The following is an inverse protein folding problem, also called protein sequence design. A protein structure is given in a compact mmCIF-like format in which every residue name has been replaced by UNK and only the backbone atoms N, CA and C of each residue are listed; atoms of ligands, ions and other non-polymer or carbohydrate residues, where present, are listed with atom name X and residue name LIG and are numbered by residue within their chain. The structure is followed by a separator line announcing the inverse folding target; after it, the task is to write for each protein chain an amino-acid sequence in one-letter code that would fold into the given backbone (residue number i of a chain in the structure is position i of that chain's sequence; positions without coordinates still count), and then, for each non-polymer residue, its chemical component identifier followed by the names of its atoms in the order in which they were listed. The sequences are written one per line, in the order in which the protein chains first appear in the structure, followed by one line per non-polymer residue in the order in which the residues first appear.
data_IF_233599503145
#
_entry.id   IF_233599503145
#
_cell.length_a   1.000
_cell.length_b   1.000
_cell.length_c   1.000
_cell.angle_alpha   90.00
_cell.angle_beta   90.00
_cell.angle_gamma   90.00
#
_symmetry.space_group_name_H-M   'P 1'
#
loop_
_entity.id
_entity.type
_entity.pdbx_description
1 polymer ?
#
# COMPACT_ATOMS: atom_id res chain seq x y z
N UNK A 1 26.85 -26.27 8.16
CA UNK A 1 26.79 -27.25 7.37
C UNK A 1 25.62 -26.68 6.36
N UNK A 2 25.93 -26.07 4.94
CA UNK A 2 24.85 -25.39 4.21
C UNK A 2 23.83 -26.81 4.07
N UNK A 3 22.88 -25.82 4.31
CA UNK A 3 21.27 -26.39 3.82
C UNK A 3 21.09 -26.34 2.55
N UNK A 4 20.93 -27.96 2.23
CA UNK A 4 21.30 -28.61 0.61
C UNK A 4 19.27 -28.50 0.23
N UNK A 5 19.15 -27.98 -0.41
CA UNK A 5 17.97 -27.00 -1.13
C UNK A 5 17.68 -27.64 -3.01
N UNK A 6 18.27 -28.90 -3.44
CA UNK A 6 18.53 -29.33 -4.79
C UNK A 6 16.73 -29.24 -5.45
N UNK A 7 15.93 -29.83 -4.60
CA UNK A 7 14.75 -30.14 -4.96
C UNK A 7 13.77 -28.83 -4.96
N UNK A 8 14.02 -27.38 -4.16
CA UNK A 8 13.23 -26.04 -4.39
C UNK A 8 14.48 -25.77 -5.96
N UNK A 9 15.48 -26.26 -6.01
CA UNK A 9 16.20 -25.59 -7.27
C UNK A 9 15.83 -25.88 -8.29
N UNK A 10 15.45 -27.14 -8.77
CA UNK A 10 15.11 -27.82 -9.51
C UNK A 10 13.55 -27.35 -10.06
N UNK A 11 13.21 -27.11 -9.22
CA UNK A 11 11.39 -26.34 -9.03
C UNK A 11 11.46 -25.13 -9.78
N UNK A 12 12.23 -24.13 -8.83
CA UNK A 12 12.59 -23.08 -9.97
C UNK A 12 13.05 -22.66 -10.73
N UNK A 13 14.26 -23.18 -11.33
CA UNK A 13 14.50 -23.24 -13.04
C UNK A 13 13.58 -23.97 -13.77
N UNK A 14 13.06 -25.19 -13.78
CA UNK A 14 11.98 -25.46 -14.83
C UNK A 14 10.89 -24.34 -14.65
N UNK A 15 10.46 -23.75 -13.49
CA UNK A 15 9.55 -22.68 -14.00
C UNK A 15 9.71 -20.98 -14.90
N UNK A 16 11.12 -21.09 -14.16
CA UNK A 16 11.74 -20.04 -14.69
C UNK A 16 12.09 -20.34 -16.73
N UNK A 17 12.34 -21.18 -17.01
CA UNK A 17 12.05 -21.72 -18.39
C UNK A 17 10.67 -22.20 -18.96
N UNK A 18 9.68 -22.02 -18.13
CA UNK A 18 8.73 -22.14 -18.50
C UNK A 18 8.23 -24.04 -18.84
N UNK A 19 9.20 -24.59 -18.64
CA UNK A 19 8.74 -26.14 -18.33
C UNK A 19 7.76 -26.48 -17.64
N UNK A 20 6.86 -27.86 -18.03
CA UNK A 20 6.57 -28.49 -17.29
C UNK A 20 7.55 -29.79 -16.96
N UNK A 21 7.00 -30.89 -15.62
CA UNK A 21 7.84 -31.76 -15.18
C UNK A 21 7.89 -32.87 -16.52
N UNK A 22 6.46 -32.80 -17.10
CA UNK A 22 6.93 -33.80 -18.57
C UNK A 22 8.09 -33.69 -19.27
N UNK A 23 8.18 -32.06 -19.68
CA UNK A 23 8.84 -31.54 -20.88
C UNK A 23 10.58 -31.49 -19.70
N UNK A 24 10.70 -31.17 -18.77
CA UNK A 24 11.95 -31.37 -18.20
C UNK A 24 12.58 -32.82 -17.88
N UNK A 25 11.21 -33.57 -18.02
CA UNK A 25 11.65 -35.19 -17.83
C UNK A 25 11.80 -35.43 -19.45
N UNK A 26 11.75 -35.34 -20.40
CA UNK A 26 11.77 -35.19 -21.85
C UNK A 26 13.44 -34.91 -21.99
N UNK A 27 13.73 -33.60 -21.78
CA UNK A 27 14.64 -33.22 -21.91
C UNK A 27 15.83 -33.68 -21.18
N UNK A 28 15.88 -34.19 -19.89
CA UNK A 28 16.65 -34.72 -19.43
C UNK A 28 16.83 -36.68 -19.71
N UNK A 29 16.11 -37.15 -20.82
CA UNK A 29 15.75 -38.43 -20.67
C UNK A 29 15.17 -39.10 -19.71
N UNK A 30 14.16 -38.39 -18.86
CA UNK A 30 13.48 -39.44 -17.56
C UNK A 30 12.18 -39.12 -17.61
N UNK A 31 11.50 -40.22 -16.43
CA UNK A 31 10.30 -39.79 -16.82
C UNK A 31 9.69 -38.46 -16.20
N UNK A 32 8.27 -38.18 -15.93
CA UNK A 32 7.84 -36.99 -15.32
C UNK A 32 8.01 -37.62 -13.61
N UNK A 33 7.51 -38.68 -13.24
CA UNK A 33 7.44 -39.23 -12.07
C UNK A 33 8.76 -39.23 -11.28
N UNK A 34 9.78 -39.67 -12.05
CA UNK A 34 11.22 -39.25 -11.63
C UNK A 34 11.34 -37.43 -11.31
N UNK A 35 11.06 -36.53 -12.28
CA UNK A 35 11.01 -35.57 -12.10
C UNK A 35 10.21 -34.41 -11.02
N UNK A 36 8.84 -35.60 -10.75
CA UNK A 36 7.83 -34.95 -9.57
C UNK A 36 8.79 -35.66 -8.28
N UNK A 37 9.41 -36.61 -7.93
CA UNK A 37 9.77 -36.86 -7.03
C UNK A 37 11.44 -36.22 -6.69
N UNK A 38 11.88 -35.73 -7.49
CA UNK A 38 13.72 -34.52 -7.57
C UNK A 38 13.13 -33.61 -7.00
N UNK A 39 11.57 -32.99 -7.07
CA UNK A 39 11.05 -32.00 -7.27
C UNK A 39 10.40 -32.06 -5.31
N UNK A 40 9.67 -33.03 -5.41
CA UNK A 40 9.26 -33.19 -4.15
C UNK A 40 10.36 -33.80 -2.97
N UNK A 41 11.70 -34.08 -3.41
CA UNK A 41 12.34 -34.26 -2.56
C UNK A 41 12.51 -35.66 -2.12
N UNK A 42 11.73 -36.57 -2.06
CA UNK A 42 11.73 -38.24 -1.82
C UNK A 42 12.54 -38.78 -2.33
N UNK A 43 12.84 -38.41 -3.87
CA UNK A 43 14.59 -39.15 -4.34
C UNK A 43 15.10 -37.85 -4.71
N UNK A 44 16.50 -38.12 -4.67
CA UNK A 44 17.38 -37.02 -5.57
C UNK A 44 17.92 -37.74 -7.08
N UNK A 45 18.16 -37.11 -7.55
CA UNK A 45 18.78 -37.20 -8.51
C UNK A 45 20.28 -37.45 -8.88
N UNK A 46 21.02 -38.50 -9.26
CA UNK A 46 22.59 -38.54 -9.47
C UNK A 46 23.16 -37.61 -9.98
N UNK A 47 24.47 -38.06 -10.04
CA UNK A 47 25.66 -37.16 -10.17
C UNK A 47 25.39 -36.41 -11.65
N UNK A 48 25.21 -37.73 -12.59
CA UNK A 48 25.03 -37.67 -14.88
C UNK A 48 24.06 -36.60 -14.60
N UNK A 49 22.59 -36.69 -14.05
CA UNK A 49 21.34 -36.22 -14.05
C UNK A 49 21.81 -35.07 -13.37
N UNK A 50 22.57 -34.47 -12.47
CA UNK A 50 23.20 -33.14 -11.71
C UNK A 50 24.08 -32.08 -12.98
N UNK A 51 24.67 -32.96 -13.27
CA UNK A 51 25.79 -32.10 -14.58
C UNK A 51 24.79 -32.22 -15.71
N UNK A 52 23.51 -32.78 -16.24
CA UNK A 52 22.43 -32.44 -17.69
C UNK A 52 21.54 -31.26 -16.70
N UNK A 53 21.32 -30.93 -15.62
CA UNK A 53 20.47 -29.93 -14.92
C UNK A 53 21.27 -28.88 -14.70
N UNK A 54 23.00 -28.96 -14.55
CA UNK A 54 23.15 -27.57 -14.55
C UNK A 54 24.06 -27.10 -15.93
N UNK A 55 23.82 -28.17 -16.84
CA UNK A 55 24.24 -27.61 -18.42
C UNK A 55 22.69 -27.14 -18.90
N UNK A 56 21.61 -27.76 -18.42
CA UNK A 56 20.36 -26.96 -19.17
C UNK A 56 19.90 -25.83 -18.47
N UNK A 57 20.22 -25.62 -17.14
CA UNK A 57 19.68 -24.02 -16.24
C UNK A 57 21.00 -23.56 -16.62
N UNK A 58 21.86 -23.60 -16.96
CA UNK A 58 23.13 -22.90 -16.79
C UNK A 58 23.37 -22.28 -15.97
N UNK A 59 23.53 -22.93 -15.31
CA UNK A 59 24.14 -22.30 -13.28
C UNK A 59 25.00 -23.80 -13.13
N UNK A 60 25.98 -23.14 -12.15
CA UNK A 60 27.44 -24.57 -11.61
C UNK A 60 26.17 -25.38 -10.44
N UNK A 61 26.81 -26.73 -10.52
CA UNK A 61 26.45 -27.89 -9.42
C UNK A 61 26.19 -27.41 -7.92
N UNK A 62 26.94 -26.41 -7.77
CA UNK A 62 27.36 -25.86 -6.08
C UNK A 62 25.55 -24.91 -6.20
N UNK A 63 25.61 -23.93 -6.84
CA UNK A 63 24.43 -23.25 -6.69
C UNK A 63 23.36 -23.89 -6.97
N UNK A 64 22.97 -25.04 -7.76
CA UNK A 64 22.06 -25.60 -8.09
C UNK A 64 21.55 -26.84 -6.73
N UNK A 65 22.75 -26.82 -6.18
CA UNK A 65 22.41 -27.83 -4.59
C UNK A 65 22.39 -26.92 -3.36
N UNK A 66 22.91 -25.48 -3.51
CA UNK A 66 23.05 -24.93 -2.02
C UNK A 66 22.00 -23.70 -2.53
N UNK A 67 22.03 -23.48 -3.45
CA UNK A 67 21.52 -21.96 -3.66
C UNK A 67 22.63 -21.27 -4.41
N UNK A 68 22.40 -20.03 -5.04
CA UNK A 68 23.37 -19.27 -5.06
C UNK A 68 24.30 -18.84 -3.59
N UNK A 69 25.55 -18.70 -4.04
CA UNK A 69 26.50 -17.83 -2.42
C UNK A 69 25.25 -17.14 -2.74
N UNK A 70 25.07 -16.97 -1.11
CA UNK A 70 24.82 -15.59 -0.59
C UNK A 70 25.33 -15.17 0.27
N UNK A 71 26.87 -14.96 -0.19
CA UNK A 71 28.03 -14.18 0.80
C UNK A 71 27.53 -12.49 -0.15
N UNK A 72 26.62 -12.07 0.15
CA UNK A 72 26.63 -11.05 -0.20
C UNK A 72 27.26 -10.02 0.38
N UNK A 73 27.87 -10.07 1.45
CA UNK A 73 28.47 -9.60 2.08
C UNK A 73 30.11 -9.28 1.14
N UNK A 74 30.57 -10.06 0.60
CA UNK A 74 31.87 -9.77 -0.31
C UNK A 74 31.49 -9.67 -1.61
N UNK A 75 29.98 -9.76 -2.01
CA UNK A 75 29.47 -9.23 -3.07
C UNK A 75 28.92 -7.73 -2.93
N UNK A 76 28.88 -6.99 -2.04
CA UNK A 76 28.85 -6.03 -1.69
C UNK A 76 30.12 -4.96 -1.83
N UNK A 77 30.85 -5.26 -0.86
CA UNK A 77 32.30 -4.94 -1.11
C UNK A 77 32.79 -4.29 -2.65
N UNK A 78 32.69 -5.53 -3.21
CA UNK A 78 33.01 -6.06 -4.82
C UNK A 78 32.79 -4.66 -5.79
N UNK A 79 31.20 -4.24 -4.96
CA UNK A 79 30.35 -2.97 -5.79
C UNK A 79 30.51 -1.97 -5.05
N UNK A 80 30.63 -1.87 -3.82
CA UNK A 80 31.12 -0.81 -2.98
C UNK A 80 32.42 0.08 -3.74
N UNK A 81 33.55 -0.72 -3.37
CA UNK A 81 35.09 -0.10 -3.98
C UNK A 81 34.84 0.06 -5.36
N UNK A 82 34.23 -0.33 -5.99
CA UNK A 82 33.90 0.93 -7.30
C UNK A 82 33.30 2.46 -7.48
N UNK A 83 32.08 2.33 -6.12
CA UNK A 83 31.44 3.57 -6.41
C UNK A 83 32.45 4.85 -5.66
N UNK A 84 32.22 6.23 -6.36
CA UNK A 84 32.53 7.73 -5.81
C UNK A 84 32.58 7.53 -4.18
N UNK A 85 33.33 8.33 -3.20
CA UNK A 85 33.19 8.19 -2.36
C UNK A 85 31.87 9.03 -1.10
N UNK A 86 31.49 9.54 -1.89
CA UNK A 86 30.08 9.89 -1.51
C UNK A 86 28.98 9.08 -1.57
N UNK A 87 28.85 8.05 -3.05
CA UNK A 87 27.93 6.55 -2.76
C UNK A 87 28.21 6.01 -1.80
N UNK A 88 29.76 5.41 -1.49
CA UNK A 88 30.19 4.72 -0.03
C UNK A 88 29.70 5.26 0.95
N UNK A 89 29.38 6.39 1.22
CA UNK A 89 28.84 6.95 2.84
C UNK A 89 27.52 6.66 2.24
N UNK A 90 26.60 6.75 1.19
CA UNK A 90 25.23 6.50 0.66
C UNK A 90 25.34 4.85 1.33
N UNK A 91 25.95 4.38 0.84
CA UNK A 91 26.06 2.60 1.25
C UNK A 91 26.05 2.34 3.01
N UNK A 92 27.19 3.14 3.10
CA UNK A 92 27.33 2.82 4.49
C UNK A 92 26.48 3.08 5.62
N UNK A 93 25.64 4.16 5.34
CA UNK A 93 24.69 4.88 6.26
C UNK A 93 23.07 4.46 6.52
N UNK A 94 23.17 3.76 5.20
CA UNK A 94 22.21 2.62 5.04
C UNK A 94 22.12 1.51 5.36
N UNK A 95 23.68 0.73 5.83
CA UNK A 95 23.83 -0.39 6.24
C UNK A 95 23.83 -0.15 7.62
N UNK A 96 24.42 0.95 7.81
CA UNK A 96 24.23 1.19 9.85
C UNK A 96 23.12 1.41 9.76
N UNK A 97 22.32 2.11 9.46
CA UNK A 97 20.85 2.22 9.90
C UNK A 97 20.07 0.76 10.02
N UNK A 98 20.29 -0.37 9.13
CA UNK A 98 19.83 -1.41 9.23
C UNK A 98 20.90 -2.14 10.04
N UNK A 99 21.36 -1.82 10.06
CA UNK A 99 22.20 -3.04 11.60
C UNK A 99 21.61 -2.66 12.99
N UNK A 100 21.51 -0.92 13.35
CA UNK A 100 20.89 -0.19 14.40
C UNK A 100 19.50 -0.92 14.39
N UNK A 101 18.71 -1.24 13.52
CA UNK A 101 17.37 -1.65 13.04
C UNK A 101 16.89 -3.25 13.25
N UNK A 102 18.43 -4.44 13.31
CA UNK A 102 18.26 -5.48 13.17
C UNK A 102 18.37 -5.90 15.09
N UNK A 103 18.89 -4.82 15.56
CA UNK A 103 18.99 -4.78 17.74
C UNK A 103 17.33 -4.94 17.84
N UNK A 104 16.46 -3.99 16.75
CA UNK A 104 14.94 -3.95 17.27
C UNK A 104 14.48 -5.15 16.70
N UNK A 105 13.71 -6.25 17.60
CA UNK A 105 12.59 -7.83 16.82
C UNK A 105 11.92 -6.68 15.91
N UNK A 106 11.24 -8.15 14.68
CA UNK A 106 10.86 -7.70 13.57
C UNK A 106 9.06 -7.26 14.01
N UNK A 107 9.03 -6.01 14.32
CA UNK A 107 7.98 -5.63 14.58
C UNK A 107 7.76 -4.72 13.26
N UNK A 108 6.26 -4.88 12.82
CA UNK A 108 5.60 -4.40 11.72
C UNK A 108 5.95 -2.43 12.47
N UNK A 109 6.82 -1.78 11.72
CA UNK A 109 7.00 -0.35 12.12
C UNK A 109 6.02 0.40 11.47
N UNK A 110 4.47 0.03 12.29
CA UNK A 110 3.44 0.91 12.28
C UNK A 110 4.15 2.78 11.94
N UNK A 111 4.17 3.73 11.27
CA UNK A 111 4.60 4.70 11.18
C UNK A 111 4.55 5.23 12.55
N UNK A 112 5.99 5.80 13.48
CA UNK A 112 6.36 6.08 14.37
C UNK A 112 4.95 7.41 14.66
N UNK A 113 4.69 7.14 15.90
CA UNK A 113 4.24 8.38 16.66
C UNK A 113 4.29 9.59 16.33
N UNK A 114 6.05 9.82 15.70
CA UNK A 114 5.86 11.24 15.26
C UNK A 114 5.69 11.29 13.88
N UNK A 115 5.13 10.38 13.11
CA UNK A 115 4.80 11.02 11.85
C UNK A 115 3.38 11.09 11.95
N UNK A 116 2.35 11.27 12.92
CA UNK A 116 1.08 11.04 13.51
C UNK A 116 1.16 12.77 14.29
N UNK A 117 0.12 13.67 13.89
CA UNK A 117 0.03 14.56 14.96
C UNK A 117 -1.41 14.46 15.35
N UNK A 118 -1.71 14.60 16.47
CA UNK A 118 -3.25 14.83 17.46
C UNK A 118 -3.45 16.54 17.25
N UNK A 119 -4.44 16.38 16.11
CA UNK A 119 -5.67 17.49 15.77
C UNK A 119 -6.79 17.43 16.70
N UNK A 120 -7.38 18.75 16.52
CA UNK A 120 -8.76 18.75 17.16
C UNK A 120 -9.61 18.48 16.15
N UNK A 121 -10.36 17.69 15.72
CA UNK A 121 -11.80 17.70 14.77
C UNK A 121 -12.39 18.71 15.11
N UNK A 122 -12.76 19.12 14.35
CA UNK A 122 -14.30 20.03 14.75
C UNK A 122 -15.80 19.40 14.78
N UNK A 123 -15.81 17.89 14.49
CA UNK A 123 -16.88 17.40 14.41
C UNK A 123 -16.97 16.49 13.11
N UNK A 124 -18.10 15.83 13.03
CA UNK A 124 -17.86 14.71 12.12
C UNK A 124 -18.78 15.09 10.91
N UNK A 125 -18.44 14.03 9.65
CA UNK A 125 -19.28 14.80 8.14
C UNK A 125 -19.86 13.79 8.14
N UNK A 126 -21.21 13.31 7.96
CA UNK A 126 -22.36 12.08 7.47
C UNK A 126 -22.25 12.29 5.59
N UNK A 127 -21.00 11.18 5.63
CA UNK A 127 -21.44 10.55 4.11
C UNK A 127 -21.97 9.55 3.70
N UNK A 128 -23.75 9.84 4.30
CA UNK A 128 -25.02 8.67 4.04
C UNK A 128 -26.28 9.54 4.30
N UNK A 129 -26.52 8.58 5.69
CA UNK A 129 -28.01 9.27 6.23
C UNK A 129 -28.45 10.40 6.64
N UNK A 130 -27.19 11.22 7.13
CA UNK A 130 -27.38 12.26 7.58
C UNK A 130 -26.83 11.99 9.24
N UNK A 131 -25.69 12.42 9.43
CA UNK A 131 -25.95 12.57 11.19
C UNK A 131 -26.64 13.95 11.67
N UNK A 132 -27.84 13.79 12.59
CA UNK A 132 -27.93 15.10 13.25
C UNK A 132 -26.99 15.53 13.73
N UNK A 133 -26.13 16.55 13.55
CA UNK A 133 -25.87 17.78 14.26
C UNK A 133 -26.67 17.59 15.85
N UNK A 134 -26.48 17.26 16.39
CA UNK A 134 -26.61 17.73 17.78
C UNK A 134 -25.84 18.28 18.06
N UNK A 135 -26.44 20.04 18.79
CA UNK A 135 -25.77 20.49 19.43
C UNK A 135 -23.98 20.11 20.53
N UNK A 136 -24.25 18.81 20.53
CA UNK A 136 -23.48 18.26 21.33
C UNK A 136 -21.91 17.14 20.70
N UNK A 137 -21.88 17.56 19.30
CA UNK A 137 -20.58 17.52 18.32
C UNK A 137 -19.73 18.17 19.02
N UNK A 138 -18.95 18.14 19.86
CA UNK A 138 -17.80 18.91 20.89
C UNK A 138 -16.50 18.69 19.44
N UNK A 139 -15.56 19.19 19.79
CA UNK A 139 -14.58 19.29 19.29
C UNK A 139 -13.59 18.05 19.82
N UNK A 140 -12.85 17.03 18.98
CA UNK A 140 -12.81 15.87 19.69
C UNK A 140 -11.22 15.54 19.10
N UNK A 141 -10.21 15.17 19.79
CA UNK A 141 -9.23 14.57 19.30
C UNK A 141 -8.56 13.86 18.47
N UNK A 142 -8.41 13.89 17.47
CA UNK A 142 -8.25 12.72 16.54
C UNK A 142 -6.56 12.53 15.88
N UNK A 143 -5.98 10.95 15.79
CA UNK A 143 -4.86 11.24 15.54
C UNK A 143 -4.64 11.01 13.83
N UNK A 144 -3.73 11.74 13.43
CA UNK A 144 -3.98 12.10 11.53
C UNK A 144 -2.46 11.74 11.33
N UNK A 145 -2.07 11.24 10.42
CA UNK A 145 -0.66 11.20 9.44
C UNK A 145 -0.24 12.48 8.97
N UNK A 146 0.92 13.04 9.22
CA UNK A 146 1.73 13.94 8.75
C UNK A 146 2.02 13.55 7.09
N UNK A 147 2.05 15.12 6.31
CA UNK A 147 1.41 16.14 6.15
C UNK A 147 0.46 16.57 6.47
N UNK A 148 0.12 17.68 7.90
CA UNK A 148 -0.82 18.10 8.18
C UNK A 148 -1.18 19.58 7.52
N UNK A 149 -1.99 20.23 6.65
CA UNK A 149 -1.37 21.24 6.29
C UNK A 149 -1.76 22.60 7.45
N UNK A 150 -1.10 23.66 7.38
CA UNK A 150 -0.87 24.60 8.35
C UNK A 150 -2.54 25.53 8.27
N UNK A 151 -2.96 25.64 7.01
CA UNK A 151 -3.65 26.48 7.11
C UNK A 151 -5.22 26.27 6.72
N UNK A 152 -5.59 25.18 7.26
CA UNK A 152 -7.16 24.89 7.38
C UNK A 152 -8.06 25.42 8.17
N UNK A 153 -8.95 25.76 8.11
CA UNK A 153 -10.20 26.47 9.46
C UNK A 153 -10.93 25.32 10.29
N UNK A 154 -11.53 24.26 9.58
CA UNK A 154 -11.66 23.18 9.77
C UNK A 154 -11.31 21.84 9.56
N UNK A 155 -11.29 20.58 10.66
CA UNK A 155 -10.92 19.45 10.27
C UNK A 155 -11.96 18.64 10.90
N UNK A 156 -12.62 17.93 9.85
CA UNK A 156 -13.96 16.79 10.21
C UNK A 156 -13.37 15.13 9.83
N UNK A 157 -14.11 14.01 10.97
CA UNK A 157 -13.93 13.26 10.35
C UNK A 157 -14.89 12.89 9.80
N UNK A 158 -14.80 11.73 8.32
CA UNK A 158 -15.87 11.34 7.62
C UNK A 158 -16.24 9.83 8.95
N UNK A 159 -17.49 10.21 8.51
CA UNK A 159 -18.78 8.85 9.03
C UNK A 159 -19.47 8.10 8.14
N UNK A 160 -19.39 7.02 6.93
CA UNK A 160 -20.05 6.35 5.99
C UNK A 160 -19.32 6.26 4.74
N UNK A 161 -20.22 6.23 3.84
CA UNK A 161 -19.05 4.78 2.36
C UNK A 161 -19.50 6.16 1.23
N UNK A 162 -20.39 7.41 1.42
CA UNK A 162 -21.17 7.82 0.31
C UNK A 162 -20.02 8.72 -0.77
N UNK A 163 -18.50 8.97 0.03
CA UNK A 163 -17.58 9.30 -0.69
C UNK A 163 -16.08 8.60 -1.15
N UNK A 164 -16.97 7.52 -1.31
CA UNK A 164 -15.45 6.08 -1.63
C UNK A 164 -15.49 6.28 -3.22
N UNK A 165 -14.28 5.96 -3.44
CA UNK A 165 -13.51 5.23 -2.66
C UNK A 165 -12.57 6.35 -2.28
N UNK A 166 -12.58 7.57 -2.81
CA UNK A 166 -11.86 9.06 -2.63
C UNK A 166 -11.59 9.33 -1.49
N UNK A 167 -12.57 9.12 -0.39
CA UNK A 167 -12.83 9.48 0.81
C UNK A 167 -13.19 7.99 1.30
N UNK A 168 -12.22 8.04 2.64
CA UNK A 168 -12.80 6.35 3.39
C UNK A 168 -13.25 7.07 4.79
N UNK A 169 -14.12 5.56 4.95
CA UNK A 169 -14.91 5.96 6.38
C UNK A 169 -13.92 5.57 7.59
N UNK A 170 -13.88 7.01 8.39
CA UNK A 170 -12.84 7.36 9.61
C UNK A 170 -11.95 8.78 8.99
N UNK A 171 -11.74 8.54 7.61
CA UNK A 171 -11.00 9.56 7.27
C UNK A 171 -10.85 10.82 7.59
N UNK A 172 -10.01 11.87 7.95
CA UNK A 172 -10.01 13.28 8.68
C UNK A 172 -9.75 14.10 7.39
N UNK A 173 -10.72 14.96 6.64
CA UNK A 173 -10.65 16.03 5.96
C UNK A 173 -10.39 17.42 6.45
N UNK A 174 -9.76 18.47 5.75
CA UNK A 174 -9.11 19.67 6.11
C UNK A 174 -9.88 20.32 4.98
N UNK A 175 -11.02 21.24 5.90
CA UNK A 175 -11.31 22.37 5.51
C UNK A 175 -10.94 24.11 5.39
N UNK A 176 -10.68 24.35 4.00
CA UNK A 176 -11.17 25.91 4.04
C UNK A 176 -12.22 26.41 4.23
N UNK A 177 -12.42 27.58 4.96
CA UNK A 177 -13.67 28.38 4.82
C UNK A 177 -12.94 29.04 3.85
N UNK A 178 -14.41 29.18 2.59
CA UNK A 178 -14.03 29.79 1.56
C UNK A 178 -15.31 30.09 1.43
N UNK A 179 -15.62 31.83 1.09
CA UNK A 179 -16.75 32.35 0.30
C UNK A 179 -17.76 32.51 -0.73
N UNK A 180 -16.78 31.73 -1.58
CA UNK A 180 -16.66 31.79 -3.20
C UNK A 180 -16.61 30.29 -3.17
N UNK A 181 -17.82 29.44 -3.73
CA UNK A 181 -17.57 28.49 -4.33
C UNK A 181 -18.16 28.08 -6.09
N UNK A 182 -17.53 26.89 -6.53
CA UNK A 182 -17.26 26.35 -7.70
C UNK A 182 -18.11 25.37 -8.11
N UNK A 183 -18.95 24.91 -9.22
CA UNK A 183 -19.34 23.46 -9.61
C UNK A 183 -18.21 22.61 -9.68
N UNK A 184 -18.62 21.15 -9.03
CA UNK A 184 -17.16 19.78 -8.72
C UNK A 184 -16.40 20.07 -7.61
N UNK A 185 -16.42 21.27 -6.96
CA UNK A 185 -15.53 21.00 -5.74
C UNK A 185 -16.25 20.43 -4.87
N UNK A 186 -15.76 19.63 -3.69
CA UNK A 186 -15.54 18.93 -2.70
C UNK A 186 -15.93 19.87 -1.43
N UNK A 187 -17.31 19.69 -1.03
CA UNK A 187 -17.81 21.01 0.25
C UNK A 187 -18.02 20.02 1.21
N UNK A 188 -17.58 20.61 2.48
CA UNK A 188 -18.25 20.76 4.16
C UNK A 188 -20.18 21.58 4.11
N UNK A 189 -20.50 20.82 4.09
CA UNK A 189 -22.20 21.68 3.95
C UNK A 189 -22.87 20.99 5.02
N UNK A 190 -23.83 21.97 5.94
CA UNK A 190 -24.93 21.85 6.58
C UNK A 190 -26.07 22.18 5.69
N UNK A 191 -26.70 20.59 5.78
CA UNK A 191 -28.93 20.89 5.64
C UNK A 191 -29.45 20.15 6.24
N UNK A 192 -30.48 20.25 6.70
CA UNK A 192 -31.41 20.33 7.66
C UNK A 192 -30.79 19.65 9.15
N UNK A 193 -29.93 20.27 9.54
CA UNK A 193 -29.55 19.93 10.89
C UNK A 193 -28.03 18.75 10.52
N UNK A 194 -27.97 18.45 9.24
CA UNK A 194 -27.23 17.14 8.77
C UNK A 194 -25.94 17.74 8.27
N UNK A 195 -24.57 17.47 9.03
CA UNK A 195 -22.98 17.90 8.01
C UNK A 195 -23.14 16.77 7.04
N UNK A 196 -22.39 16.83 5.85
CA UNK A 196 -22.43 16.47 4.41
C UNK A 196 -21.15 16.76 4.14
N UNK A 197 -20.35 15.64 3.79
CA UNK A 197 -19.00 15.76 2.84
C UNK A 197 -19.88 15.26 1.38
N UNK A 198 -19.58 16.11 0.36
CA UNK A 198 -20.12 15.97 -0.85
C UNK A 198 -19.77 16.67 -2.02
N UNK A 199 -19.59 16.33 -3.07
CA UNK A 199 -19.25 17.09 -4.73
C UNK A 199 -20.68 18.24 -4.64
N UNK A 200 -20.29 19.28 -4.65
CA UNK A 200 -20.98 20.40 -5.24
C UNK A 200 -21.37 20.24 -6.58
N UNK A 201 -22.63 20.30 -7.07
CA UNK A 201 -23.40 20.32 -8.71
C UNK A 201 -24.10 20.95 -8.43
N UNK A 202 -23.46 22.63 -9.32
CA UNK A 202 -25.21 23.68 -9.78
C UNK A 202 -24.82 23.61 -11.49
N UNK A 203 -25.74 23.00 -11.64
CA UNK A 203 -26.64 22.97 -12.90
C UNK A 203 -27.85 23.97 -13.14
N UNK A 204 -27.96 25.08 -14.33
CA UNK A 204 -28.95 25.79 -14.05
C UNK A 204 -29.68 26.71 -13.16
N UNK A 205 -28.80 27.12 -12.22
CA UNK A 205 -28.99 27.42 -10.80
C UNK A 205 -29.44 26.57 -9.78
N UNK A 206 -29.86 25.01 -9.33
CA UNK A 206 -29.93 24.25 -8.78
C UNK A 206 -28.31 23.55 -8.19
N UNK A 207 -28.63 23.58 -6.90
CA UNK A 207 -27.41 23.15 -6.19
C UNK A 207 -28.09 21.62 -5.91
N UNK A 208 -27.04 20.82 -6.26
CA UNK A 208 -26.98 19.39 -6.15
C UNK A 208 -25.40 18.75 -5.34
N UNK A 209 -26.13 17.96 -4.22
CA UNK A 209 -24.90 17.59 -3.03
C UNK A 209 -24.48 16.35 -3.94
N UNK A 210 -23.63 16.16 -4.85
CA UNK A 210 -23.57 14.82 -5.32
C UNK A 210 -22.37 13.53 -5.00
N UNK A 211 -23.15 12.64 -4.14
CA UNK A 211 -22.15 11.29 -4.00
C UNK A 211 -20.94 10.76 -5.17
N UNK A 212 -19.75 10.58 -4.35
CA UNK A 212 -18.73 9.77 -5.30
C UNK A 212 -18.89 8.12 -5.26
N UNK A 213 -19.68 7.58 -4.64
CA UNK A 213 -19.79 6.31 -4.43
C UNK A 213 -21.27 5.79 -5.06
N UNK A 214 -21.51 5.43 -6.29
CA UNK A 214 -22.58 5.21 -7.30
C UNK A 214 -23.96 4.67 -6.13
N UNK A 215 -23.09 3.83 -4.92
CA UNK A 215 -24.39 3.00 -4.34
C UNK A 215 -25.04 4.47 -3.30
N UNK A 216 -24.70 5.23 -3.06
CA UNK A 216 -25.16 6.03 -2.41
C UNK A 216 -26.18 7.40 -3.48
N UNK A 217 -27.41 7.81 -3.06
CA UNK A 217 -28.43 8.92 -3.71
C UNK A 217 -27.76 10.16 -4.03
N UNK A 218 -27.91 10.81 -4.84
CA UNK A 218 -27.45 12.49 -5.06
C UNK A 218 -28.21 13.16 -3.79
N UNK A 219 -28.14 14.41 -3.43
CA UNK A 219 -29.73 15.11 -2.49
C UNK A 219 -29.54 16.33 -3.48
N UNK A 220 -30.23 16.68 -3.51
CA UNK A 220 -30.93 18.07 -4.10
C UNK A 220 -30.86 18.82 -3.12
N UNK A 221 -30.45 20.47 -3.32
CA UNK A 221 -30.50 21.35 -2.38
C UNK A 221 -32.08 21.65 -2.62
N UNK A 222 -33.15 21.88 -1.62
CA UNK A 222 -34.45 22.90 -1.65
C UNK A 222 -33.56 24.05 -1.84
N UNK A 223 -35.07 24.78 -2.30
CA UNK A 223 -34.84 26.41 -2.33
C UNK A 223 -35.37 26.56 -1.27
N UNK A 224 -36.16 26.20 -0.37
CA UNK A 224 -36.50 26.69 0.70
C UNK A 224 -35.81 26.79 1.97
N UNK A 225 -35.26 25.45 2.31
CA UNK A 225 -34.21 25.31 3.17
C UNK A 225 -33.03 25.72 2.87
N UNK A 226 -32.35 25.85 1.45
CA UNK A 226 -31.13 26.13 1.26
C UNK A 226 -30.41 24.71 1.95
N UNK A 227 -28.95 25.38 1.81
CA UNK A 227 -27.58 24.63 1.87
C UNK A 227 -26.73 25.28 2.68
N UNK A 228 -25.91 25.30 3.79
CA UNK A 228 -25.30 26.05 4.19
C UNK A 228 -23.76 25.53 4.10
N UNK A 229 -22.91 25.76 2.99
CA UNK A 229 -21.62 25.79 3.10
C UNK A 229 -20.59 26.53 3.53
N UNK A 230 -20.06 24.92 4.23
CA UNK A 230 -18.93 25.68 5.45
C UNK A 230 -17.46 25.64 4.89
N UNK A 231 -16.61 25.25 4.28
CA UNK A 231 -16.11 25.59 3.40
C UNK A 231 -15.43 24.24 2.26
N UNK A 232 -14.98 24.47 1.35
CA UNK A 232 -13.67 23.67 0.44
C UNK A 232 -12.88 22.78 0.87
N UNK A 233 -13.11 21.14 1.01
CA UNK A 233 -12.22 20.20 1.00
C UNK A 233 -10.66 20.68 0.09
N UNK A 234 -9.45 20.28 0.73
CA UNK A 234 -8.43 20.22 0.30
C UNK A 234 -7.38 19.60 0.13
N UNK A 235 -8.10 18.06 1.11
CA UNK A 235 -6.89 17.08 1.90
C UNK A 235 -6.54 16.31 0.56
#
# INVERSE_FOLDING_TARGET
MAKVVLPQMIDYYRKQNNMTMAELGSKLGKTTSAISRWVSGSRSPMVDDLERLSNLFNVDIKTLMYGADDDYANMILKVVSKLSVDQQKDVYSFAKEKLASSNSSNVIKFPKDDDTLKITASGVLSAGVGEFLDDSTKPFTVTVHKPVPSNYDYAFQINGHSMEPVYQDKQVVFVKKEDDYRDGQIIAAVMDGCAYLKKLSVVDGEATLVSLNPQYPNIKVDKENGVKVLGVVFS
#
